data_IF_430582071149
#
_entry.id   IF_430582071149
#
_cell.length_a   1.000
_cell.length_b   1.000
_cell.length_c   1.000
_cell.angle_alpha   90.00
_cell.angle_beta   90.00
_cell.angle_gamma   90.00
#
_symmetry.space_group_name_H-M   'P 1'
#
loop_
_entity.id
_entity.type
_entity.pdbx_description
1 polymer ?
#
# COMPACT_ATOMS: atom_id res chain seq x y z
N UNK A 1 -6.39 12.53 -25.45
CA UNK A 1 -5.99 14.02 -24.80
C UNK A 1 -6.60 14.44 -24.02
N UNK A 2 -6.32 15.59 -23.02
CA UNK A 2 -6.72 15.84 -21.82
C UNK A 2 -7.64 16.97 -22.83
N UNK A 3 -7.28 17.91 -23.74
CA UNK A 3 -7.98 18.68 -24.15
C UNK A 3 -8.45 18.24 -25.16
N UNK A 4 -8.48 17.12 -25.84
CA UNK A 4 -9.74 16.75 -27.04
C UNK A 4 -10.89 16.27 -26.38
N UNK A 5 -11.23 16.43 -25.16
CA UNK A 5 -12.61 15.91 -24.50
C UNK A 5 -13.56 17.48 -24.13
N UNK A 6 -14.56 17.52 -24.65
CA UNK A 6 -15.90 18.14 -25.20
C UNK A 6 -16.08 18.79 -23.98
N UNK A 7 -16.62 20.23 -23.42
CA UNK A 7 -17.09 20.64 -21.87
C UNK A 7 -15.60 21.05 -21.22
N UNK A 8 -14.42 20.81 -21.47
CA UNK A 8 -13.40 21.03 -20.69
C UNK A 8 -12.54 21.99 -20.97
N UNK A 9 -12.12 22.78 -20.01
CA UNK A 9 -11.40 24.28 -20.09
C UNK A 9 -9.42 23.41 -20.86
N UNK A 10 -9.38 23.89 -21.83
CA UNK A 10 -7.87 23.86 -22.25
C UNK A 10 -6.92 24.06 -21.46
N UNK A 11 -5.95 23.44 -20.88
CA UNK A 11 -4.96 23.25 -19.67
C UNK A 11 -3.75 23.00 -20.88
N UNK A 12 -2.47 23.95 -20.29
CA UNK A 12 -1.75 23.97 -20.70
C UNK A 12 -0.61 22.49 -20.23
N UNK A 13 0.84 22.21 -21.09
CA UNK A 13 1.43 20.82 -20.13
C UNK A 13 2.21 21.25 -19.04
N UNK A 14 2.46 22.37 -18.57
CA UNK A 14 3.07 22.75 -17.26
C UNK A 14 1.96 22.43 -16.22
N UNK A 15 0.64 22.82 -16.64
CA UNK A 15 -0.62 22.55 -15.52
C UNK A 15 -1.08 21.01 -15.37
N UNK A 16 -0.78 20.57 -16.68
CA UNK A 16 -0.81 18.80 -16.57
C UNK A 16 0.22 17.81 -15.83
N UNK A 17 1.40 18.43 -16.15
CA UNK A 17 2.43 18.16 -15.09
C UNK A 17 2.71 18.44 -13.81
N UNK A 18 2.08 18.74 -12.94
CA UNK A 18 2.30 19.70 -12.03
C UNK A 18 0.60 19.02 -11.36
N UNK A 19 -0.48 18.63 -12.14
CA UNK A 19 -1.85 17.94 -11.63
C UNK A 19 -1.26 16.36 -11.34
N UNK A 20 -0.77 15.81 -12.50
CA UNK A 20 -0.13 14.81 -12.40
C UNK A 20 1.03 14.06 -11.09
N UNK A 21 1.94 15.03 -10.91
CA UNK A 21 2.93 14.98 -9.74
C UNK A 21 2.38 15.27 -8.42
N UNK A 22 0.95 15.84 -7.97
CA UNK A 22 0.16 16.16 -7.06
C UNK A 22 -0.11 15.16 -6.93
N UNK A 23 -1.42 14.00 -7.87
CA UNK A 23 -1.81 13.31 -7.84
C UNK A 23 -1.65 11.95 -7.80
N UNK A 24 0.07 12.16 -7.86
CA UNK A 24 0.89 10.89 -7.49
C UNK A 24 1.23 11.09 -5.74
N UNK A 25 1.52 12.28 -5.68
CA UNK A 25 2.38 12.67 -4.15
C UNK A 25 0.82 12.13 -3.08
N UNK A 26 -0.56 12.44 -3.43
CA UNK A 26 -1.55 12.01 -3.59
C UNK A 26 -1.86 10.69 -2.74
N UNK A 27 -2.03 9.92 -3.82
CA UNK A 27 -1.96 8.32 -4.07
C UNK A 27 -0.90 7.58 -3.12
N UNK A 28 0.65 8.42 -3.00
CA UNK A 28 1.84 7.55 -1.81
C UNK A 28 0.93 7.90 -0.28
N UNK A 29 0.16 9.21 -0.06
CA UNK A 29 0.09 9.29 1.47
C UNK A 29 -1.06 8.56 1.42
N UNK A 30 -1.98 8.76 0.55
CA UNK A 30 -3.27 7.81 1.10
C UNK A 30 -2.72 5.99 1.45
N UNK A 31 -1.82 5.58 0.41
CA UNK A 31 -1.11 4.54 0.64
C UNK A 31 -0.72 4.28 1.80
N UNK A 32 0.10 5.25 2.21
CA UNK A 32 1.30 4.72 3.80
C UNK A 32 -0.19 5.40 4.64
N UNK A 33 -1.24 5.77 4.56
CA UNK A 33 -2.19 5.99 5.71
C UNK A 33 -2.73 4.89 5.73
N UNK A 34 -3.36 4.19 4.38
CA UNK A 34 -3.78 2.81 4.30
C UNK A 34 -3.43 1.68 5.43
N UNK A 35 -1.70 1.48 4.85
CA UNK A 35 -1.02 0.81 5.77
C UNK A 35 -0.89 0.86 6.90
N UNK A 36 -0.75 2.11 7.22
CA UNK A 36 -0.61 2.81 9.03
C UNK A 36 -1.94 2.20 9.56
N UNK A 37 -3.04 2.30 9.16
CA UNK A 37 -4.40 2.14 9.27
C UNK A 37 -4.38 0.19 9.89
N UNK A 38 -4.41 -0.58 8.90
CA UNK A 38 -4.04 -1.42 8.65
C UNK A 38 -3.03 -2.50 10.44
N UNK A 39 -1.98 -2.08 9.97
CA UNK A 39 -0.72 -1.82 10.97
C UNK A 39 -1.75 -1.40 12.02
N UNK A 40 -2.47 -0.63 12.63
CA UNK A 40 -3.36 -0.64 13.61
C UNK A 40 -4.01 -1.89 14.31
N UNK A 41 -4.40 -2.63 13.13
CA UNK A 41 -5.32 -3.64 13.28
C UNK A 41 -4.87 -4.97 13.36
N UNK A 42 -3.02 -4.76 13.26
CA UNK A 42 -2.36 -5.72 13.31
C UNK A 42 -2.25 -6.41 12.25
N UNK A 43 -2.62 -5.98 11.05
CA UNK A 43 -3.30 -7.02 9.86
C UNK A 43 -4.27 -7.47 9.47
N UNK A 44 -5.06 -7.14 10.67
CA UNK A 44 -6.58 -7.52 10.39
C UNK A 44 -7.16 -6.51 9.68
N UNK A 45 -8.38 -6.70 9.03
CA UNK A 45 -9.26 -6.06 7.94
C UNK A 45 -9.51 -4.72 9.04
N UNK A 46 -9.83 -3.41 8.39
CA UNK A 46 -10.29 -2.72 9.09
C UNK A 46 -10.98 -2.78 10.41
N UNK A 47 -11.24 -3.29 11.58
CA UNK A 47 -12.59 -3.06 12.26
C UNK A 47 -13.25 -2.25 12.21
N UNK A 48 -14.40 -2.28 11.32
CA UNK A 48 -15.72 -0.92 11.54
C UNK A 48 -15.50 -0.59 12.42
N UNK A 49 -15.39 0.52 12.75
CA UNK A 49 -14.80 1.47 14.05
C UNK A 49 -16.58 1.66 14.90
N UNK A 50 -15.92 1.56 16.26
CA UNK A 50 -16.98 1.44 17.35
C UNK A 50 -18.36 0.76 17.77
N UNK A 51 -18.04 -0.07 18.85
CA UNK A 51 -19.42 -0.82 19.41
C UNK A 51 -19.73 0.47 20.50
N UNK A 52 -20.65 0.94 19.86
CA UNK A 52 -21.05 2.21 20.78
C UNK A 52 -21.66 1.81 21.54
N UNK A 53 -22.40 2.71 22.85
CA UNK A 53 -22.73 2.21 24.08
C UNK A 53 -23.80 1.55 24.05
N UNK A 54 -24.70 2.38 22.98
CA UNK A 54 -26.22 1.78 22.53
C UNK A 54 -26.09 -0.10 21.80
N UNK A 55 -24.90 -0.09 21.45
CA UNK A 55 -25.10 -1.59 20.97
C UNK A 55 -24.17 -2.51 21.66
N UNK A 56 -23.51 -1.98 23.30
CA UNK A 56 -23.75 -2.79 24.01
C UNK A 56 -24.78 -2.81 25.33
N UNK A 57 -25.27 -1.62 25.07
CA UNK A 57 -26.71 -2.20 25.68
C UNK A 57 -27.64 -3.06 25.13
N UNK A 58 -27.84 -3.01 23.73
CA UNK A 58 -28.71 -3.95 22.66
C UNK A 58 -28.09 -5.82 22.92
N UNK A 59 -26.75 -5.84 23.01
CA UNK A 59 -25.98 -6.68 23.26
C UNK A 59 -26.24 -7.77 24.89
N UNK A 60 -26.65 -6.86 25.66
CA UNK A 60 -27.02 -7.04 26.95
C UNK A 60 -28.72 -7.51 27.00
N UNK A 61 -28.87 -6.82 26.52
CA UNK A 61 -30.65 -7.05 26.10
C UNK A 61 -31.05 -8.21 25.22
N UNK A 62 -29.96 -9.07 24.64
CA UNK A 62 -30.05 -9.93 23.88
C UNK A 62 -30.65 -9.83 22.75
N UNK A 63 -30.47 -8.61 22.36
CA UNK A 63 -31.16 -7.58 21.11
C UNK A 63 -30.33 -8.13 20.07
N UNK A 64 -29.13 -7.52 19.96
CA UNK A 64 -27.56 -8.41 19.56
C UNK A 64 -27.01 -9.57 19.83
N UNK A 65 -26.73 -10.16 18.81
CA UNK A 65 -25.59 -11.16 19.08
C UNK A 65 -24.51 -11.01 18.23
N UNK A 66 -23.40 -11.51 18.80
CA UNK A 66 -21.76 -11.91 18.29
C UNK A 66 -22.13 -13.00 17.24
N UNK A 67 -22.19 -12.79 16.27
CA UNK A 67 -22.08 -13.98 15.25
C UNK A 67 -20.67 -15.20 15.66
N UNK A 68 -21.05 -16.21 15.48
CA UNK A 68 -19.65 -17.51 15.35
C UNK A 68 -18.99 -17.11 14.25
N UNK A 69 -17.43 -17.86 15.22
CA UNK A 69 -16.27 -17.77 13.59
C UNK A 69 -16.58 -18.76 13.31
N UNK A 70 -16.33 -18.34 11.95
CA UNK A 70 -16.51 -19.47 10.72
C UNK A 70 -15.15 -19.28 9.99
N UNK A 71 -14.60 -20.96 9.78
CA UNK A 71 -12.99 -21.46 9.52
C UNK A 71 -13.16 -20.83 7.81
N UNK A 72 -14.45 -20.95 7.31
CA UNK A 72 -14.94 -21.25 5.64
C UNK A 72 -15.17 -19.42 5.24
N UNK A 73 -15.20 -18.62 6.38
CA UNK A 73 -15.44 -17.47 6.34
C UNK A 73 -14.25 -15.95 5.65
N UNK A 74 -12.79 -16.66 6.00
CA UNK A 74 -11.76 -15.96 5.64
C UNK A 74 -11.01 -16.94 4.54
N UNK A 75 -11.03 -16.13 3.80
CA UNK A 75 -10.53 -16.54 1.78
C UNK A 75 -9.53 -16.47 2.40
N UNK A 76 -8.67 -15.61 3.45
CA UNK A 76 -6.78 -14.80 3.26
C UNK A 76 -6.08 -15.99 3.07
N UNK A 77 -6.31 -17.40 3.17
CA UNK A 77 -5.74 -18.91 2.57
C UNK A 77 -5.55 -18.88 1.24
N UNK A 78 -6.21 -18.11 0.02
CA UNK A 78 -6.58 -18.64 -1.15
C UNK A 78 -5.48 -17.98 -2.21
N UNK A 79 -4.76 -16.87 -1.30
CA UNK A 79 -3.54 -16.27 -2.05
C UNK A 79 -2.25 -17.49 -2.59
N UNK A 80 -2.19 -18.53 -1.58
CA UNK A 80 -0.97 -19.35 -1.51
C UNK A 80 -0.54 -20.02 -3.06
N UNK A 81 -1.70 -19.75 -4.04
CA UNK A 81 -2.16 -21.09 -4.92
C UNK A 81 -1.34 -20.76 -6.60
N UNK A 82 -1.16 -19.53 -6.65
CA UNK A 82 -0.85 -18.62 -8.08
C UNK A 82 0.81 -18.17 -8.49
N UNK A 83 1.33 -18.63 -7.69
CA UNK A 83 2.79 -17.68 -7.82
C UNK A 83 4.13 -18.89 -8.04
N UNK A 84 3.71 -19.92 -8.44
CA UNK A 84 4.07 -21.39 -9.35
C UNK A 84 4.56 -20.44 -10.37
N UNK A 85 4.95 -20.14 -10.88
CA UNK A 85 6.30 -19.94 -12.18
C UNK A 85 7.27 -18.70 -12.23
N UNK A 86 8.13 -18.10 -11.01
CA UNK A 86 9.68 -17.99 -11.69
C UNK A 86 10.71 -18.19 -10.81
N UNK A 87 11.06 -19.79 -11.48
CA UNK A 87 12.52 -20.01 -10.87
C UNK A 87 13.25 -19.60 -10.03
N UNK A 88 13.52 -20.45 -9.07
CA UNK A 88 14.84 -20.38 -8.02
C UNK A 88 15.52 -19.30 -7.27
N UNK A 89 15.50 -19.78 -6.16
CA UNK A 89 16.37 -20.00 -5.62
C UNK A 89 17.88 -19.15 -5.56
N UNK A 90 18.59 -18.27 -4.68
CA UNK A 90 18.85 -18.48 -3.32
C UNK A 90 19.55 -16.73 -3.03
N UNK A 91 19.61 -16.60 -2.45
CA UNK A 91 20.36 -16.14 -1.34
C UNK A 91 20.61 -15.17 0.08
N UNK A 92 21.21 -15.73 1.29
CA UNK A 92 21.23 -15.56 2.37
C UNK A 92 21.13 -14.18 2.53
N UNK A 93 20.69 -13.93 3.86
CA UNK A 93 20.86 -12.68 4.68
C UNK A 93 22.43 -12.34 4.98
N UNK A 94 22.76 -10.93 4.19
CA UNK A 94 23.23 -10.20 5.42
C UNK A 94 22.79 -8.60 5.01
N UNK A 95 22.53 -7.71 6.05
CA UNK A 95 22.46 -6.28 5.67
C UNK A 95 23.23 -4.93 5.49
N UNK A 96 24.58 -5.63 5.52
CA UNK A 96 25.93 -4.96 5.30
C UNK A 96 26.47 -4.58 4.29
N UNK A 97 26.28 -5.15 2.85
CA UNK A 97 26.34 -4.78 1.93
C UNK A 97 25.95 -3.80 1.11
N UNK A 98 25.23 -2.87 1.50
CA UNK A 98 24.30 -1.80 1.08
C UNK A 98 25.22 -0.35 1.48
N UNK A 99 26.22 -0.65 2.38
CA UNK A 99 27.14 0.51 2.46
C UNK A 99 28.59 0.78 1.75
N UNK A 100 29.09 -0.60 1.04
CA UNK A 100 30.08 0.01 0.29
C UNK A 100 29.91 0.31 -1.21
N UNK A 101 28.54 -0.31 -1.78
CA UNK A 101 28.28 0.17 -2.64
C UNK A 101 27.81 1.60 -3.43
N UNK A 102 27.98 1.96 -2.37
CA UNK A 102 27.38 3.68 -2.40
C UNK A 102 28.95 4.55 -2.69
N UNK A 103 30.40 4.19 -2.14
CA UNK A 103 31.52 4.84 -2.40
C UNK A 103 31.89 4.52 -3.22
N UNK A 104 32.06 2.96 -4.03
CA UNK A 104 32.74 2.74 -5.43
C UNK A 104 32.09 3.65 -6.36
N UNK A 105 30.45 3.89 -6.39
CA UNK A 105 30.14 4.78 -7.59
C UNK A 105 30.53 6.23 -7.51
N UNK A 106 31.01 6.68 -6.80
CA UNK A 106 31.60 8.07 -6.65
C UNK A 106 33.29 7.95 -6.74
N UNK A 107 33.59 7.14 -6.81
CA UNK A 107 35.10 7.35 -7.32
C UNK A 107 35.44 6.61 -8.71
N UNK A 108 34.41 6.01 -9.35
CA UNK A 108 34.85 5.42 -10.51
C UNK A 108 34.34 6.78 -11.83
N UNK A 109 33.35 8.05 -11.43
CA UNK A 109 33.10 9.10 -12.16
C UNK A 109 34.08 10.24 -12.88
N UNK A 110 35.46 10.11 -11.78
CA UNK A 110 36.08 11.34 -12.12
C UNK A 110 37.62 10.75 -12.54
N UNK A 111 37.89 9.41 -13.23
CA UNK A 111 38.72 8.86 -13.64
C UNK A 111 39.21 8.35 -15.35
N UNK A 112 37.94 9.08 -16.07
CA UNK A 112 37.86 9.50 -17.29
C UNK A 112 37.37 10.26 -18.20
N UNK A 113 37.88 11.48 -18.14
CA UNK A 113 38.44 12.50 -19.45
C UNK A 113 39.80 11.74 -19.86
N UNK A 114 39.69 12.02 -21.33
CA UNK A 114 40.76 12.33 -22.27
C UNK A 114 41.86 13.30 -21.64
#
# INVERSE_FOLDING_TARGET
>A
MFNSFPGVAKRNAKQLMTYYKNLKRKGNKNQADRRFQIFKTGGGPKADMSSNPVEERLLAMGTLKIPLVNCYDSDAAYHTMTTSDTTHCESNCDEEELHEIIEVEYAAVDDMQP
#
